data_IF_112847732794
#
_entry.id   IF_112847732794
#
_cell.length_a   1.000
_cell.length_b   1.000
_cell.length_c   1.000
_cell.angle_alpha   90.00
_cell.angle_beta   90.00
_cell.angle_gamma   90.00
#
_symmetry.space_group_name_H-M   'P 1'
#
loop_
_entity.id
_entity.type
_entity.pdbx_description
1 polymer ?
#
# COMPACT_ATOMS: atom_id res chain seq x y z
N UNK A 1 7.98 -14.07 36.78
CA UNK A 1 7.60 -13.24 36.43
C UNK A 1 5.94 -13.27 35.34
N UNK A 2 4.96 -12.64 35.37
CA UNK A 2 3.50 -13.04 35.21
C UNK A 2 3.81 -12.69 33.30
N UNK A 3 3.52 -13.28 32.47
CA UNK A 3 3.70 -12.94 31.18
C UNK A 3 2.58 -11.44 30.57
N UNK A 4 2.94 -10.89 30.01
CA UNK A 4 1.72 -9.78 29.86
C UNK A 4 1.02 -10.15 29.01
N UNK A 5 -0.43 -9.45 28.93
CA UNK A 5 -1.54 -9.79 28.40
C UNK A 5 -0.73 -9.42 26.43
N UNK A 6 -1.50 -10.38 25.78
CA UNK A 6 -1.47 -10.10 24.47
C UNK A 6 -2.42 -9.27 23.48
N UNK A 7 -2.12 -7.97 23.88
CA UNK A 7 -3.16 -7.09 23.21
C UNK A 7 -3.33 -6.92 21.47
N UNK A 8 -2.27 -7.78 21.16
CA UNK A 8 -2.19 -7.81 19.10
C UNK A 8 -2.34 -8.90 19.12
N UNK A 9 -2.95 -10.14 18.45
CA UNK A 9 -2.76 -11.36 17.73
C UNK A 9 -1.92 -10.76 16.21
N UNK A 10 -1.17 -11.45 15.96
CA UNK A 10 -0.41 -11.16 15.02
C UNK A 10 -0.46 -13.01 14.04
N UNK A 11 -1.03 -13.88 14.41
CA UNK A 11 -0.99 -15.09 14.01
C UNK A 11 -1.29 -15.29 12.76
N UNK A 12 -2.11 -14.09 12.04
CA UNK A 12 -2.98 -13.93 10.78
C UNK A 12 -2.06 -13.25 9.44
N UNK A 13 -0.89 -12.83 10.05
CA UNK A 13 -0.33 -11.68 9.46
C UNK A 13 0.89 -12.41 8.48
N UNK A 14 1.13 -12.10 6.98
CA UNK A 14 2.12 -12.49 5.87
C UNK A 14 2.58 -11.35 5.86
N UNK A 15 3.97 -11.56 5.99
CA UNK A 15 5.42 -10.86 5.45
C UNK A 15 5.79 -10.94 3.66
N UNK A 16 5.20 -9.71 2.76
CA UNK A 16 5.43 -9.74 1.35
C UNK A 16 6.46 -8.53 1.43
N UNK A 17 7.63 -9.07 0.23
CA UNK A 17 8.38 -7.36 -0.12
C UNK A 17 8.08 -6.92 -1.52
N UNK A 18 7.97 -6.02 -1.63
CA UNK A 18 7.97 -5.37 -3.03
C UNK A 18 8.23 -3.69 -2.95
N UNK A 19 8.22 -3.17 -4.08
CA UNK A 19 8.89 -1.84 -4.19
C UNK A 19 7.86 -0.65 -4.19
N UNK A 20 8.38 0.64 -3.70
CA UNK A 20 7.15 1.64 -3.20
C UNK A 20 7.19 2.16 -4.87
N UNK A 21 6.06 2.86 -5.46
CA UNK A 21 5.67 3.56 -6.20
C UNK A 21 5.37 4.63 -6.46
N UNK A 22 5.42 5.40 -5.28
CA UNK A 22 4.53 6.56 -4.60
C UNK A 22 5.25 7.33 -5.31
N UNK A 23 7.05 7.19 -5.41
CA UNK A 23 7.58 8.42 -6.55
C UNK A 23 9.00 7.61 -7.07
N UNK A 24 9.61 8.38 -7.96
CA UNK A 24 10.30 7.82 -8.70
C UNK A 24 12.08 7.17 -8.17
N UNK A 25 12.24 7.07 -6.84
CA UNK A 25 13.12 6.91 -5.98
C UNK A 25 13.06 5.35 -5.65
N UNK A 26 11.45 4.83 -5.94
CA UNK A 26 11.92 3.19 -5.98
C UNK A 26 12.37 2.86 -5.08
N UNK A 27 11.66 3.26 -3.66
CA UNK A 27 12.13 2.56 -2.18
C UNK A 27 11.63 0.76 -2.07
N UNK A 28 12.53 -0.22 -1.51
CA UNK A 28 12.50 -1.03 -1.35
C UNK A 28 11.29 -0.93 -0.29
N UNK A 29 10.33 -2.07 0.29
CA UNK A 29 9.50 -1.93 1.11
C UNK A 29 9.10 -3.43 1.62
N UNK A 30 8.59 -3.47 3.13
CA UNK A 30 7.88 -4.53 3.59
C UNK A 30 6.59 -4.25 3.92
N UNK A 31 5.87 -4.99 3.96
CA UNK A 31 4.41 -5.31 3.70
C UNK A 31 4.24 -5.95 4.26
N UNK A 32 3.31 -6.15 5.65
CA UNK A 32 2.53 -7.22 6.08
C UNK A 32 1.10 -6.38 5.84
N UNK A 33 0.59 -7.95 5.54
CA UNK A 33 -0.76 -8.63 4.87
C UNK A 33 -1.63 -9.34 6.08
N UNK A 34 -2.72 -8.96 6.08
CA UNK A 34 -3.78 -9.80 7.12
C UNK A 34 -5.24 -9.51 6.51
N UNK A 35 -5.74 -10.96 6.44
CA UNK A 35 -6.78 -11.10 5.85
C UNK A 35 -6.68 -10.43 4.11
N UNK A 36 -5.40 -11.33 3.82
CA UNK A 36 -5.48 -10.38 2.24
C UNK A 36 -5.39 -8.89 2.16
N UNK A 37 -5.67 -8.18 2.80
CA UNK A 37 -5.56 -6.74 3.39
C UNK A 37 -4.61 -6.25 4.12
N UNK A 38 -3.74 -5.29 2.92
CA UNK A 38 -2.61 -4.43 3.26
C UNK A 38 -2.92 -3.80 4.90
N UNK A 39 -2.26 -4.26 5.71
CA UNK A 39 -2.43 -4.18 7.21
C UNK A 39 -0.98 -3.13 7.51
N UNK A 40 -0.10 -2.83 6.98
CA UNK A 40 1.17 -2.10 7.75
C UNK A 40 2.19 -1.81 6.21
N UNK A 41 2.76 -0.62 5.64
CA UNK A 41 4.01 -0.54 4.78
C UNK A 41 5.23 0.20 5.85
N UNK A 42 6.22 -0.76 5.47
CA UNK A 42 7.59 -0.15 6.22
C UNK A 42 8.76 -0.40 5.32
N UNK A 43 10.06 0.43 5.54
CA UNK A 43 10.78 0.10 4.83
C UNK A 43 11.58 -1.60 5.09
N UNK A 44 12.14 -1.76 3.97
CA UNK A 44 12.88 -2.91 3.98
C UNK A 44 14.15 -2.61 3.98
N UNK A 45 14.61 -2.83 5.38
CA UNK A 45 16.10 -2.78 5.84
C UNK A 45 17.46 -3.75 4.81
N UNK A 46 16.99 -4.62 4.19
CA UNK A 46 17.64 -5.44 3.06
C UNK A 46 18.20 -4.93 1.85
N UNK A 47 17.25 -3.80 1.55
CA UNK A 47 16.84 -2.87 0.62
C UNK A 47 17.94 -1.76 -0.06
N UNK A 48 18.72 -1.84 -0.94
CA UNK A 48 20.24 -1.18 -0.75
C UNK A 48 19.73 0.44 -0.83
N UNK A 49 18.78 0.83 -1.55
CA UNK A 49 18.26 2.16 -1.51
C UNK A 49 18.24 3.14 0.02
N UNK A 50 17.23 2.27 0.48
CA UNK A 50 16.62 2.97 1.35
C UNK A 50 17.04 2.32 3.10
N UNK A 51 17.60 1.53 3.21
CA UNK A 51 18.22 0.33 4.18
C UNK A 51 17.05 0.34 4.99
N UNK A 52 15.69 0.29 4.93
CA UNK A 52 14.73 0.25 6.09
C UNK A 52 14.34 1.90 6.32
N UNK A 53 14.79 2.82 5.92
CA UNK A 53 13.87 4.05 5.88
C UNK A 53 12.72 4.83 4.75
N UNK A 54 11.52 5.06 5.28
CA UNK A 54 10.62 5.36 4.52
C UNK A 54 9.89 6.33 4.69
N UNK A 55 9.59 7.48 3.90
CA UNK A 55 8.85 8.49 3.80
C UNK A 55 7.32 8.42 4.44
N UNK A 56 6.72 9.78 4.61
CA UNK A 56 5.40 9.66 4.73
C UNK A 56 4.48 8.76 3.49
N UNK A 57 4.75 9.60 2.35
CA UNK A 57 4.34 9.02 0.64
C UNK A 57 3.90 7.87 0.99
N UNK A 58 5.43 6.94 0.96
CA UNK A 58 5.60 5.27 1.36
C UNK A 58 4.64 4.83 1.88
N UNK A 59 4.62 5.12 3.52
CA UNK A 59 3.52 5.06 4.42
C UNK A 59 2.12 4.72 4.17
N UNK A 60 1.77 5.91 3.82
CA UNK A 60 0.48 6.25 3.10
C UNK A 60 0.22 5.19 1.83
N UNK A 61 0.68 4.13 1.47
CA UNK A 61 0.55 3.57 0.01
C UNK A 61 -0.84 2.66 0.28
N UNK A 62 -1.05 2.47 1.37
CA UNK A 62 -2.47 1.76 1.67
C UNK A 62 -3.19 2.76 1.38
N UNK A 63 -3.80 3.86 1.54
CA UNK A 63 -4.56 4.54 0.88
C UNK A 63 -4.90 4.77 -0.35
N UNK A 64 -3.98 4.65 -1.19
CA UNK A 64 -3.87 4.61 -2.72
C UNK A 64 -4.77 2.77 -2.87
N UNK A 65 -4.25 1.99 -2.28
CA UNK A 65 -5.16 0.88 -2.55
C UNK A 65 -6.34 0.50 -1.93
N UNK A 66 -7.00 0.99 -0.89
CA UNK A 66 -7.90 1.67 -0.84
C UNK A 66 -8.90 2.09 -0.93
N UNK A 67 -8.39 3.13 -1.53
CA UNK A 67 -9.25 4.61 -2.16
C UNK A 67 -10.73 4.17 -2.44
N UNK A 68 -11.70 4.88 -2.35
CA UNK A 68 -12.95 4.69 -2.99
C UNK A 68 -13.26 4.48 -3.96
N UNK A 69 -12.25 5.70 -4.41
CA UNK A 69 -12.83 5.97 -6.23
C UNK A 69 -11.66 5.56 -6.82
N UNK A 70 -10.96 4.21 -6.30
CA UNK A 70 -10.43 3.18 -7.40
C UNK A 70 -11.29 2.65 -8.48
N UNK A 71 -11.19 2.82 -9.62
CA UNK A 71 -11.34 2.33 -10.56
C UNK A 71 -11.45 0.55 -10.61
N UNK A 72 -12.43 0.16 -10.82
CA UNK A 72 -13.07 -1.23 -10.70
C UNK A 72 -12.87 -1.99 -11.89
N UNK A 73 -13.30 -1.39 -13.03
CA UNK A 73 -13.44 -1.94 -14.23
C UNK A 73 -13.41 -1.05 -15.19
N UNK A 74 -13.20 -1.72 -16.49
CA UNK A 74 -12.98 -0.34 -17.79
C UNK A 74 -14.15 0.24 -17.89
N UNK A 75 -13.68 1.62 -18.55
CA UNK A 75 -15.01 2.45 -18.91
C UNK A 75 -14.09 3.01 -20.14
N UNK A 76 -15.64 3.15 -20.95
CA UNK A 76 -15.61 3.99 -22.33
C UNK A 76 -16.18 4.95 -22.30
N UNK A 77 -15.93 5.89 -22.79
CA UNK A 77 -16.70 7.63 -23.15
C UNK A 77 -18.08 6.78 -24.03
N UNK A 78 -18.94 7.48 -23.97
CA UNK A 78 -20.18 7.61 -24.77
C UNK A 78 -20.11 8.36 -25.81
N UNK A 79 -20.48 7.43 -26.98
CA UNK A 79 -20.34 8.01 -28.24
C UNK A 79 -21.11 9.35 -28.28
N UNK A 80 -20.34 10.10 -29.47
CA UNK A 80 -20.92 11.18 -29.70
C UNK A 80 -20.33 12.57 -28.80
N UNK A 81 -19.68 12.69 -27.40
CA UNK A 81 -19.68 12.81 -26.55
C UNK A 81 -17.97 13.70 -26.94
N UNK A 82 -17.84 15.15 -26.44
CA UNK A 82 -16.59 15.99 -26.64
C UNK A 82 -15.70 15.38 -25.24
N UNK A 83 -14.33 15.79 -25.13
CA UNK A 83 -13.56 15.72 -24.19
C UNK A 83 -14.12 16.86 -23.44
N UNK A 84 -13.82 16.58 -21.87
CA UNK A 84 -14.03 17.58 -20.97
C UNK A 84 -15.00 18.28 -20.67
N UNK A 85 -16.15 18.23 -21.28
CA UNK A 85 -18.08 18.75 -21.51
C UNK A 85 -17.95 18.01 -20.34
N UNK A 86 -18.41 17.46 -19.27
CA UNK A 86 -18.49 17.42 -18.33
C UNK A 86 -20.18 16.78 -17.90
N UNK A 87 -20.59 16.64 -19.26
CA UNK A 87 -22.37 16.35 -19.64
C UNK A 87 -22.28 14.56 -19.47
#
# INVERSE_FOLDING_TARGET
MKALPKFEDHSRQDTRYTTCYMCACRCGIKVTVEDNKVRYIQGNRNHPVNKGVLCAKGNAGIMKQQSPARLQQPLMRKPGTERGRGV
#
